data_IF_315040446485
#
_entry.id   IF_315040446485
#
_cell.length_a   1.000
_cell.length_b   1.000
_cell.length_c   1.000
_cell.angle_alpha   90.00
_cell.angle_beta   90.00
_cell.angle_gamma   90.00
#
_symmetry.space_group_name_H-M   'P 1'
#
loop_
_entity.id
_entity.type
_entity.pdbx_description
1 polymer ?
#
# COMPACT_ATOMS: atom_id res chain seq x y z
N UNK A 1 5.43 -19.38 -9.39
CA UNK A 1 4.90 -17.87 -9.28
C UNK A 1 5.83 -17.10 -9.43
N UNK A 2 5.85 -16.20 -9.83
CA UNK A 2 7.16 -14.60 -9.37
C UNK A 2 7.46 -14.63 -7.90
N UNK A 3 8.34 -13.83 -7.89
CA UNK A 3 9.49 -13.40 -6.47
C UNK A 3 8.60 -12.57 -5.91
N UNK A 4 7.96 -11.75 -6.66
CA UNK A 4 7.86 -10.25 -6.32
C UNK A 4 6.86 -9.79 -7.70
N UNK A 5 6.00 -9.43 -7.51
CA UNK A 5 4.57 -9.01 -8.38
C UNK A 5 4.73 -7.42 -8.13
N UNK A 6 3.88 -6.81 -9.12
CA UNK A 6 3.38 -5.18 -8.96
C UNK A 6 2.34 -5.64 -9.98
N UNK A 7 0.88 -4.44 -9.25
CA UNK A 7 -0.03 -4.13 -9.76
C UNK A 7 -0.59 -3.18 -10.05
N UNK A 8 -0.71 -2.10 -11.08
CA UNK A 8 -0.45 -0.57 -11.17
C UNK A 8 -2.00 -0.18 -11.28
N UNK A 9 -2.55 0.64 -10.08
CA UNK A 9 -3.82 1.19 -9.74
C UNK A 9 -4.18 3.00 -10.40
N UNK A 10 -4.79 3.17 -10.31
CA UNK A 10 -5.21 4.66 -10.14
C UNK A 10 -6.79 4.58 -9.11
N UNK A 11 -6.44 4.88 -8.33
CA UNK A 11 -7.19 5.55 -7.00
C UNK A 11 -8.34 6.74 -6.93
N UNK A 12 -9.51 6.77 -6.45
CA UNK A 12 -10.41 7.74 -6.26
C UNK A 12 -10.85 7.76 -4.43
N UNK A 13 -11.31 8.82 -4.49
CA UNK A 13 -11.89 8.96 -3.30
C UNK A 13 -11.17 10.24 -2.41
N UNK A 14 -10.56 10.30 -1.07
CA UNK A 14 -10.04 11.30 -0.64
C UNK A 14 -8.73 11.94 -1.43
N UNK A 15 -8.74 13.53 -1.38
CA UNK A 15 -7.78 13.98 -1.84
C UNK A 15 -6.88 14.36 -0.93
N UNK A 16 -5.25 14.11 -1.22
CA UNK A 16 -4.48 14.42 -0.60
C UNK A 16 -2.65 14.47 -1.08
N UNK A 17 -2.00 15.20 -0.78
CA UNK A 17 -0.61 15.39 -1.32
C UNK A 17 0.06 14.48 -2.12
N UNK A 18 0.00 13.44 -1.38
CA UNK A 18 0.75 12.46 -2.19
C UNK A 18 0.36 11.74 -3.48
N UNK A 19 1.11 11.78 -4.65
CA UNK A 19 0.63 11.33 -6.24
C UNK A 19 0.31 9.80 -6.03
N UNK A 20 0.83 8.82 -5.21
CA UNK A 20 1.12 7.52 -5.08
C UNK A 20 0.73 7.12 -3.40
N UNK A 21 -0.01 5.86 -3.39
CA UNK A 21 -0.33 4.96 -2.38
C UNK A 21 0.24 4.25 -2.53
N UNK A 22 0.66 2.99 -1.30
CA UNK A 22 1.08 1.51 -1.61
C UNK A 22 0.36 1.12 -0.42
N UNK A 23 -0.15 -0.50 -1.65
CA UNK A 23 -0.95 -1.21 -0.46
C UNK A 23 0.51 -2.70 -0.95
N UNK A 24 0.75 -3.13 -0.25
CA UNK A 24 1.86 -4.23 -0.18
C UNK A 24 1.04 -5.71 0.55
N UNK A 25 1.37 -7.08 -0.04
CA UNK A 25 1.09 -8.24 0.74
C UNK A 25 1.11 -8.05 2.18
N UNK A 26 -0.28 -8.26 2.86
CA UNK A 26 -0.66 -8.39 4.49
C UNK A 26 0.76 -9.07 4.90
N UNK A 27 1.64 -8.61 5.98
CA UNK A 27 2.74 -9.69 6.83
C UNK A 27 2.62 -10.61 6.92
N UNK A 28 1.56 -10.59 7.68
CA UNK A 28 0.84 -11.79 8.37
C UNK A 28 0.15 -12.93 7.77
N UNK A 29 -0.59 -12.29 6.06
CA UNK A 29 -0.99 -13.34 4.98
C UNK A 29 0.12 -13.96 4.62
N UNK A 30 1.28 -13.06 4.21
CA UNK A 30 2.43 -14.13 3.70
C UNK A 30 3.29 -14.90 4.76
N UNK A 31 3.08 -14.69 6.17
CA UNK A 31 3.46 -15.35 6.99
C UNK A 31 5.11 -15.88 7.15
N UNK A 32 5.16 -16.32 8.03
CA UNK A 32 6.43 -17.40 8.17
C UNK A 32 7.71 -16.04 8.22
N UNK A 33 8.61 -15.90 7.11
CA UNK A 33 10.14 -15.68 7.34
C UNK A 33 9.52 -14.25 5.94
N UNK A 34 8.90 -14.58 4.99
CA UNK A 34 8.76 -13.73 4.36
C UNK A 34 7.98 -12.70 4.70
N UNK A 35 6.97 -12.39 5.61
CA UNK A 35 5.80 -11.40 6.38
C UNK A 35 7.12 -10.66 6.91
N UNK A 36 7.86 -11.24 7.82
CA UNK A 36 8.35 -9.81 9.30
C UNK A 36 9.84 -9.73 8.07
N UNK A 37 10.30 -10.02 6.96
CA UNK A 37 11.27 -9.54 6.13
C UNK A 37 10.84 -8.59 5.42
N UNK A 38 9.51 -8.54 5.27
CA UNK A 38 8.60 -7.82 3.61
C UNK A 38 8.19 -6.29 4.80
N UNK A 39 7.77 -6.51 5.84
CA UNK A 39 7.55 -5.58 6.92
C UNK A 39 8.65 -4.70 7.62
N UNK A 40 9.50 -5.70 7.89
CA UNK A 40 10.79 -4.79 9.10
C UNK A 40 11.98 -4.21 7.74
N UNK A 41 12.02 -4.71 7.02
CA UNK A 41 13.14 -4.42 5.64
C UNK A 41 12.91 -4.16 4.27
N UNK A 42 11.86 -4.35 4.11
CA UNK A 42 11.75 -4.18 2.44
C UNK A 42 10.83 -3.22 2.65
N UNK A 43 9.67 -2.86 3.40
CA UNK A 43 8.68 -1.72 3.09
C UNK A 43 9.49 -0.38 3.53
N UNK A 44 10.12 -0.29 4.58
CA UNK A 44 11.29 1.00 4.86
C UNK A 44 11.97 0.94 3.80
N UNK A 45 12.34 0.46 2.78
CA UNK A 45 13.80 1.00 2.13
C UNK A 45 13.01 1.16 1.36
N UNK A 46 11.83 0.86 0.49
CA UNK A 46 10.63 1.06 -0.42
C UNK A 46 10.82 2.49 -0.39
N UNK A 47 9.85 2.70 1.28
CA UNK A 47 9.66 4.16 1.35
C UNK A 47 10.72 4.96 1.07
N UNK A 48 11.83 4.53 1.55
CA UNK A 48 13.19 5.64 1.73
C UNK A 48 13.38 5.77 0.32
N UNK A 49 13.47 5.13 -0.38
CA UNK A 49 14.06 5.21 -1.76
C UNK A 49 13.07 5.87 -2.67
N UNK A 50 12.19 5.72 -2.74
CA UNK A 50 10.80 6.46 -3.04
C UNK A 50 10.85 7.86 -2.50
N UNK A 51 11.04 8.02 -1.52
CA UNK A 51 11.39 9.24 -0.68
C UNK A 51 12.60 10.15 -1.19
N UNK A 52 13.71 9.53 -1.23
CA UNK A 52 15.35 10.20 -1.75
C UNK A 52 15.19 10.58 -3.42
N UNK A 53 14.10 9.61 -4.21
CA UNK A 53 13.90 9.75 -5.81
C UNK A 53 12.89 11.13 -6.06
N UNK A 54 12.57 12.05 -4.54
CA UNK A 54 11.26 12.66 -4.64
C UNK A 54 10.40 12.42 -4.73
N UNK A 55 9.98 11.31 -4.24
CA UNK A 55 8.55 10.52 -4.56
C UNK A 55 8.10 9.98 -3.47
N UNK A 56 8.20 10.63 -2.15
CA UNK A 56 7.35 10.61 -0.86
C UNK A 56 6.09 9.61 -1.15
N UNK A 57 5.52 8.95 -0.78
CA UNK A 57 4.84 7.61 -0.78
C UNK A 57 3.70 7.54 0.64
N UNK A 58 2.80 7.44 0.80
CA UNK A 58 2.24 7.37 2.19
C UNK A 58 1.29 5.43 1.97
N UNK A 59 1.15 5.49 2.67
CA UNK A 59 0.38 3.48 2.99
C UNK A 59 -1.09 3.74 2.15
N UNK A 60 -1.90 2.99 1.75
CA UNK A 60 -3.31 3.06 0.68
C UNK A 60 -4.04 3.88 1.83
N UNK A 61 -5.22 5.09 1.52
CA UNK A 61 -5.75 5.83 2.09
C UNK A 61 -6.92 5.11 2.57
N UNK A 62 -7.58 4.49 3.28
CA UNK A 62 -8.69 3.96 3.62
C UNK A 62 -9.17 4.54 4.95
N UNK A 63 -9.92 5.75 4.20
CA UNK A 63 -10.53 6.31 6.12
C UNK A 63 -11.42 5.78 6.79
N UNK A 64 -11.37 5.94 7.80
CA UNK A 64 -12.60 5.55 9.14
C UNK A 64 -13.30 6.78 9.49
N UNK A 65 -13.49 7.60 8.21
CA UNK A 65 -15.27 8.63 8.39
C UNK A 65 -15.04 8.71 7.11
N UNK A 66 -15.39 9.79 7.18
CA UNK A 66 -16.10 10.83 5.48
C UNK A 66 -14.50 11.29 4.91
N UNK A 67 -13.38 11.76 6.03
CA UNK A 67 -11.89 12.20 5.82
C UNK A 67 -11.24 11.16 6.58
N UNK A 68 -9.79 11.45 6.06
CA UNK A 68 -8.74 11.26 6.51
C UNK A 68 -8.50 11.94 7.67
N UNK A 69 -8.26 12.61 7.88
CA UNK A 69 -8.70 13.47 9.63
C UNK A 69 -9.24 12.77 10.69
N UNK A 70 -9.69 11.49 10.46
CA UNK A 70 -10.92 10.69 11.30
C UNK A 70 -10.02 9.62 11.36
N UNK A 71 -8.64 9.61 10.69
CA UNK A 71 -7.70 8.21 10.72
C UNK A 71 -7.97 7.57 9.59
N UNK A 72 -7.17 6.79 9.07
CA UNK A 72 -6.87 5.86 7.93
C UNK A 72 -6.86 4.35 8.51
N UNK A 73 -7.50 3.12 8.17
CA UNK A 73 -7.46 2.08 8.38
C UNK A 73 -6.71 1.22 7.37
N UNK A 74 -5.94 0.32 7.39
CA UNK A 74 -5.07 -0.61 6.79
C UNK A 74 -6.21 -1.69 5.77
N UNK A 75 -5.76 -1.54 4.85
CA UNK A 75 -6.83 -2.38 3.82
C UNK A 75 -6.53 -4.21 4.16
N UNK A 76 -7.52 -5.03 4.32
CA UNK A 76 -7.37 -6.17 4.32
C UNK A 76 -7.69 -6.72 2.96
N UNK A 77 -6.79 -7.14 2.53
CA UNK A 77 -7.19 -7.58 0.98
C UNK A 77 -7.32 -9.02 1.14
N UNK A 78 -8.49 -9.59 0.76
CA UNK A 78 -8.36 -11.09 0.55
C UNK A 78 -8.01 -11.58 -1.30
N UNK A 79 -8.08 -13.24 -1.27
CA UNK A 79 -7.29 -13.36 -2.01
C UNK A 79 -8.28 -12.79 -3.64
N UNK A 80 -9.56 -11.97 -3.96
CA UNK A 80 -9.90 -11.71 -4.34
C UNK A 80 -8.95 -10.54 -5.59
N UNK A 81 -7.75 -10.13 -4.57
CA UNK A 81 -7.31 -8.67 -5.11
C UNK A 81 -5.99 -9.42 -5.43
N UNK A 82 -5.51 -8.96 -5.74
CA UNK A 82 -3.68 -9.43 -6.74
C UNK A 82 -3.08 -9.78 -5.38
N UNK A 83 -2.71 -8.69 -4.93
CA UNK A 83 -1.93 -9.03 -2.93
C UNK A 83 -2.13 -10.01 -2.55
N UNK A 84 -3.18 -10.15 -2.11
CA UNK A 84 -3.82 -11.43 -1.11
C UNK A 84 -3.64 -12.56 -2.48
N UNK A 85 -4.09 -12.65 -3.44
CA UNK A 85 -3.62 -13.63 -4.31
C UNK A 85 -2.62 -14.44 -4.30
N UNK A 86 -1.88 -13.22 -4.51
CA UNK A 86 -0.53 -13.56 -4.43
C UNK A 86 0.62 -14.02 -3.06
N UNK A 87 0.37 -13.86 -2.31
CA UNK A 87 0.67 -13.88 -0.81
C UNK A 87 0.25 -15.79 -0.78
N UNK A 88 -0.89 -16.03 -1.36
CA UNK A 88 -1.53 -17.51 -0.82
C UNK A 88 0.20 -18.43 -2.19
N UNK A 89 0.66 -17.91 -2.86
CA UNK A 89 1.69 -18.43 -3.82
C UNK A 89 3.25 -18.37 -3.27
N UNK A 90 3.33 -17.48 -1.81
CA UNK A 90 4.38 -16.83 -1.26
C UNK A 90 5.31 -15.58 -2.11
N UNK A 91 4.43 -14.82 -2.86
CA UNK A 91 4.86 -13.92 -3.77
C UNK A 91 4.32 -12.51 -2.60
N UNK A 92 5.25 -11.79 -3.24
CA UNK A 92 5.50 -10.69 -2.43
C UNK A 92 5.13 -9.98 -3.81
N UNK A 93 3.41 -8.94 -3.17
CA UNK A 93 2.76 -8.47 -4.15
C UNK A 93 2.40 -6.78 -3.83
N UNK A 94 2.90 -6.12 -4.59
CA UNK A 94 2.64 -4.29 -4.48
C UNK A 94 1.45 -3.93 -5.27
N UNK A 95 0.50 -3.19 -4.83
CA UNK A 95 -0.33 -2.33 -5.58
C UNK A 95 -0.18 -1.12 -5.21
N UNK A 96 0.11 -0.17 -6.87
CA UNK A 96 0.14 1.26 -7.02
C UNK A 96 -1.25 2.23 -6.75
N UNK A 97 -1.38 2.60 -6.33
CA UNK A 97 -2.38 3.44 -6.31
C UNK A 97 -2.49 4.83 -6.63
N UNK A 98 -2.14 5.21 -8.17
CA UNK A 98 -1.99 7.16 -8.22
C UNK A 98 -3.10 7.68 -8.42
N UNK A 99 -2.92 8.79 -7.61
CA UNK A 99 -4.62 8.91 -7.50
C UNK A 99 -5.36 10.33 -8.29
N UNK A 100 -6.41 9.66 -8.73
CA UNK A 100 -6.81 10.04 -10.31
C UNK A 100 -7.04 11.66 -10.39
N UNK A 101 -6.33 12.00 -8.98
CA UNK A 101 -7.19 13.77 -9.06
C UNK A 101 -5.85 14.77 -9.48
N UNK A 102 -4.11 13.73 -9.38
CA UNK A 102 -2.94 14.28 -10.15
C UNK A 102 -3.22 14.41 -11.29
N UNK A 103 -2.04 15.27 -12.22
CA UNK A 103 -2.03 15.44 -13.18
C UNK A 103 -1.27 14.01 -13.90
N UNK A 104 -1.82 13.67 -14.95
CA UNK A 104 -1.56 12.38 -15.57
C UNK A 104 0.08 11.81 -15.73
N UNK A 105 0.83 13.02 -16.22
CA UNK A 105 2.22 13.34 -15.81
C UNK A 105 2.95 12.64 -14.55
N UNK A 106 2.50 12.88 -13.57
CA UNK A 106 3.19 12.98 -12.19
C UNK A 106 2.61 11.50 -11.81
N UNK A 107 0.98 10.94 -12.24
CA UNK A 107 1.41 9.62 -11.83
C UNK A 107 1.84 8.81 -12.39
N UNK A 108 2.05 8.98 -14.19
CA UNK A 108 2.94 8.04 -14.75
C UNK A 108 4.43 8.22 -14.40
N UNK A 109 5.10 9.20 -13.94
CA UNK A 109 6.30 9.20 -13.39
C UNK A 109 6.78 8.69 -12.09
N UNK A 110 5.49 8.88 -11.26
CA UNK A 110 5.63 8.28 -9.75
C UNK A 110 5.34 6.91 -10.03
N UNK A 111 4.56 6.31 -10.46
CA UNK A 111 4.19 4.95 -10.97
C UNK A 111 5.33 4.43 -11.69
N UNK A 112 5.78 4.83 -12.68
CA UNK A 112 7.46 4.32 -12.90
C UNK A 112 8.33 4.08 -12.27
N UNK A 113 8.77 5.56 -11.13
CA UNK A 113 9.89 5.43 -10.20
C UNK A 113 9.71 4.56 -9.52
N UNK A 114 8.32 3.92 -8.93
CA UNK A 114 8.02 2.64 -8.18
C UNK A 114 8.51 1.80 -9.03
N UNK A 115 8.42 1.13 -10.01
CA UNK A 115 9.13 -0.16 -10.65
C UNK A 115 10.45 0.04 -11.00
N UNK A 116 11.01 1.19 -11.10
CA UNK A 116 12.27 1.28 -10.80
C UNK A 116 13.40 0.94 -9.68
N UNK A 117 12.58 1.66 -8.78
CA UNK A 117 12.71 1.12 -7.26
C UNK A 117 12.89 -0.27 -7.00
N UNK A 118 12.19 -1.08 -7.09
CA UNK A 118 11.51 -2.14 -6.92
C UNK A 118 12.05 -3.22 -7.61
N UNK A 119 12.84 -3.02 -9.18
CA UNK A 119 13.33 -3.94 -9.70
C UNK A 119 14.74 -3.39 -9.20
N UNK A 120 15.76 -2.35 -8.29
CA UNK A 120 16.41 -2.59 -8.22
C UNK A 120 16.62 -3.00 -6.43
N UNK A 121 15.76 -3.17 -5.85
CA UNK A 121 15.23 -3.49 -4.86
C UNK A 121 15.25 -5.12 -5.15
N UNK A 122 15.19 -5.58 -5.97
CA UNK A 122 15.14 -6.96 -6.06
C UNK A 122 16.19 -7.60 -6.62
N UNK A 123 16.70 -6.58 -7.23
CA UNK A 123 18.12 -6.91 -7.65
C UNK A 123 19.54 -6.69 -6.35
N UNK A 124 19.27 -5.57 -5.51
CA UNK A 124 19.91 -6.04 -4.12
C UNK A 124 19.80 -7.03 -3.26
N UNK A 125 18.73 -7.51 -3.13
CA UNK A 125 17.90 -8.64 -2.37
C UNK A 125 17.88 -9.97 -3.12
N UNK A 126 18.13 -10.15 -4.17
CA UNK A 126 18.02 -11.29 -5.09
C UNK A 126 17.74 -12.51 -4.69
N UNK A 127 19.59 -13.30 -3.63
CA UNK A 127 19.67 -14.36 -3.26
C UNK A 127 18.55 -14.61 -1.97
N UNK A 128 18.38 -13.33 -0.87
CA UNK A 128 17.68 -12.87 -0.01
C UNK A 128 15.99 -13.59 0.12
N UNK A 129 15.86 -13.25 -0.87
CA UNK A 129 14.20 -13.08 -1.86
C UNK A 129 14.26 -14.69 -2.24
N UNK A 130 14.92 -15.23 -3.14
CA UNK A 130 14.99 -16.64 -3.29
C UNK A 130 15.36 -17.48 -2.10
N UNK A 131 16.25 -17.24 -0.98
CA UNK A 131 16.32 -18.31 -0.25
C UNK A 131 15.11 -18.49 0.87
N UNK A 132 15.01 -16.89 1.73
CA UNK A 132 13.59 -16.98 1.87
C UNK A 132 11.91 -17.43 1.13
N UNK A 133 11.83 -17.21 0.54
CA UNK A 133 10.78 -18.07 -0.52
C UNK A 133 11.03 -20.06 -0.53
N UNK A 134 12.01 -19.97 -0.44
CA UNK A 134 12.42 -21.45 -0.82
C UNK A 134 12.39 -21.92 1.03
N UNK A 135 12.76 -21.15 1.95
CA UNK A 135 11.93 -21.40 3.52
C UNK A 135 10.88 -21.42 3.83
N UNK A 136 10.10 -20.69 3.37
CA UNK A 136 8.69 -20.73 3.01
C UNK A 136 8.05 -21.49 3.11
N UNK A 137 8.63 -22.24 1.48
CA UNK A 137 7.76 -23.18 0.77
C UNK A 137 7.71 -24.86 1.69
N UNK A 138 9.26 -24.68 2.57
CA UNK A 138 9.29 -25.70 3.33
C UNK A 138 8.73 -25.48 4.59
N UNK A 139 8.59 -24.90 5.36
CA UNK A 139 7.57 -24.42 6.49
C UNK A 139 6.69 -24.74 5.89
N UNK A 140 6.12 -24.23 5.07
CA UNK A 140 4.21 -24.81 4.78
C UNK A 140 4.45 -25.91 4.15
N UNK A 141 5.30 -26.87 3.78
CA UNK A 141 5.30 -28.13 3.83
C UNK A 141 4.99 -29.12 5.06
N UNK A 142 5.84 -28.44 5.78
CA UNK A 142 5.89 -29.46 7.19
C UNK A 142 4.65 -29.07 7.71
N UNK A 143 4.14 -27.96 7.64
CA UNK A 143 3.20 -27.19 8.59
C UNK A 143 2.61 -28.21 8.77
N UNK A 144 1.74 -28.61 10.15
CA UNK A 144 0.42 -29.26 10.46
C UNK A 144 -0.93 -28.91 10.01
N UNK A 145 -0.82 -27.18 10.52
CA UNK A 145 -1.61 -26.49 10.15
C UNK A 145 -1.35 -25.42 10.13
N UNK A 146 -1.97 -24.47 9.04
CA UNK A 146 -2.25 -23.19 7.91
C UNK A 146 -3.26 -22.42 8.42
N UNK A 147 -3.31 -21.17 8.73
CA UNK A 147 -4.02 -20.10 9.20
C UNK A 147 -4.71 -19.89 7.01
N UNK A 148 -5.99 -19.92 7.48
CA UNK A 148 -6.59 -19.82 6.30
C UNK A 148 -7.86 -18.46 5.78
N UNK A 149 -7.63 -17.79 7.26
CA UNK A 149 -8.59 -16.70 7.34
C UNK A 149 -8.15 -15.62 8.17
N UNK A 150 -8.32 -14.15 7.92
CA UNK A 150 -7.11 -13.55 8.81
C UNK A 150 -8.63 -12.22 9.00
N UNK A 151 -8.17 -11.18 9.92
CA UNK A 151 -8.83 -10.21 10.37
C UNK A 151 -8.76 -8.57 10.76
N UNK A 152 -8.90 -7.66 10.30
CA UNK A 152 -8.36 -6.90 11.01
C UNK A 152 -8.25 -6.78 12.39
N UNK A 153 -6.92 -6.53 13.64
CA UNK A 153 -6.73 -6.22 14.37
C UNK A 153 -7.34 -4.77 15.13
N UNK A 154 -8.54 -4.51 15.15
CA UNK A 154 -8.63 -2.88 15.64
C UNK A 154 -8.62 -2.75 17.18
N UNK A 155 -7.71 -3.30 17.59
CA UNK A 155 -7.46 -2.92 19.09
C UNK A 155 -5.71 -2.62 19.37
N UNK A 156 -5.31 -2.92 17.96
CA UNK A 156 -4.02 -1.86 17.03
C UNK A 156 -4.21 -0.79 16.64
N UNK A 157 -3.31 0.23 16.87
CA UNK A 157 -3.13 1.52 16.51
C UNK A 157 -1.88 1.87 16.24
N UNK A 158 -1.17 2.10 15.30
CA UNK A 158 0.02 2.70 14.93
C UNK A 158 -0.23 4.60 14.13
N UNK A 159 0.63 4.93 14.86
CA UNK A 159 1.53 6.30 14.32
C UNK A 159 1.46 6.47 12.56
N UNK A 160 1.14 7.14 12.11
CA UNK A 160 1.35 7.14 10.47
C UNK A 160 1.61 8.79 10.58
N UNK A 161 2.44 9.29 10.06
CA UNK A 161 2.74 10.26 9.37
C UNK A 161 1.82 10.83 8.06
N UNK A 162 0.72 11.50 8.17
CA UNK A 162 -0.23 11.55 6.88
C UNK A 162 0.20 13.06 7.17
N UNK A 163 0.09 13.69 5.58
CA UNK A 163 -0.50 14.52 5.47
C UNK A 163 -1.44 14.44 4.56
N UNK A 164 -2.58 15.70 4.84
CA UNK A 164 -3.93 15.42 4.03
C UNK A 164 -4.05 16.89 3.76
N UNK A 165 -5.27 17.20 3.37
CA UNK A 165 -6.09 18.70 2.50
C UNK A 165 -7.08 18.84 3.88
N UNK A 166 -7.23 19.87 4.05
CA UNK A 166 -8.85 20.33 4.66
C UNK A 166 -10.24 19.94 3.77
N UNK A 167 -11.11 19.13 4.70
CA UNK A 167 -12.18 19.34 3.72
C UNK A 167 -13.64 19.40 4.04
N UNK A 168 -14.33 19.90 3.29
CA UNK A 168 -15.38 20.62 3.99
C UNK A 168 -16.85 19.56 2.96
N UNK A 169 -18.00 19.87 3.54
CA UNK A 169 -19.59 19.58 2.98
C UNK A 169 -19.91 20.56 2.00
N UNK A 170 -20.15 20.47 0.72
CA UNK A 170 -20.97 21.40 0.00
C UNK A 170 -22.17 20.77 -0.53
N UNK A 171 -22.67 21.46 -0.81
CA UNK A 171 -24.04 21.08 -2.14
C UNK A 171 -23.93 21.16 -3.54
N UNK A 172 -23.85 20.33 -3.79
CA UNK A 172 -23.67 20.20 -5.55
C UNK A 172 -25.17 20.76 -6.36
N UNK A 173 -24.71 21.44 -7.03
CA UNK A 173 -26.19 21.75 -7.99
C UNK A 173 -26.30 21.42 -9.10
N UNK A 174 -25.46 20.32 -9.68
CA UNK A 174 -25.55 19.30 -10.43
C UNK A 174 -26.19 18.16 -9.76
N UNK A 175 -25.71 17.42 -9.13
CA UNK A 175 -26.35 15.78 -8.23
C UNK A 175 -27.45 16.50 -6.92
N UNK A 176 -27.29 17.25 -7.05
CA UNK A 176 -28.52 17.77 -5.66
C UNK A 176 -28.15 17.14 -4.22
N UNK A 177 -26.74 16.63 -4.37
CA UNK A 177 -26.67 16.26 -3.05
C UNK A 177 -25.28 17.23 -2.29
N UNK A 178 -24.90 16.66 -0.94
CA UNK A 178 -23.93 17.45 -0.28
C UNK A 178 -22.76 16.22 -1.18
N UNK A 179 -21.40 16.76 -0.84
CA UNK A 179 -20.45 15.83 -1.58
C UNK A 179 -19.25 16.67 -0.47
N UNK A 180 -18.37 16.12 -0.32
CA UNK A 180 -16.90 16.73 0.37
C UNK A 180 -15.75 17.50 -0.85
N UNK A 181 -15.58 18.56 -0.89
CA UNK A 181 -14.76 19.32 -1.14
C UNK A 181 -13.22 19.57 -0.40
N UNK A 182 -12.45 19.21 -1.45
CA UNK A 182 -10.88 19.16 -0.64
C UNK A 182 -10.26 20.65 -0.99
N UNK A 183 -9.66 21.23 -0.09
CA UNK A 183 -8.76 22.62 -0.48
C UNK A 183 -7.41 22.27 -0.26
N UNK A 184 -7.12 22.09 -1.13
CA UNK A 184 -5.57 21.99 -1.77
C UNK A 184 -4.75 23.79 -1.11
N UNK A 185 -4.78 24.39 -0.54
CA UNK A 185 -4.16 25.72 -0.55
C UNK A 185 -3.63 25.16 1.41
N UNK A 186 -5.21 24.48 1.84
CA UNK A 186 -5.24 23.78 3.47
C UNK A 186 -4.56 22.81 3.81
N UNK A 187 -3.25 22.55 3.70
CA UNK A 187 -2.73 21.35 4.38
C UNK A 187 -2.58 21.70 5.86
N UNK A 188 -2.53 19.98 6.04
CA UNK A 188 -2.47 19.27 8.02
C UNK A 188 -1.75 18.56 8.05
N UNK A 189 -0.88 18.26 8.77
CA UNK A 189 0.22 17.07 8.77
C UNK A 189 -0.18 16.64 10.23
N UNK A 190 -0.65 15.62 10.54
CA UNK A 190 -0.32 14.67 11.98
C UNK A 190 0.05 13.49 12.12
#
# INVERSE_FOLDING_TARGET
SPDVFVDTHTSNGADYPAVLTLIASQPDKLGGVLGPWLEHTLMPELYADMAEAGTAMTPYVYTLGDTPDNGIMDFLETPRYSTGYGALHHTIGFTTEAHMLKPFEDRVAATRLFLEVVLDAGLRHTKVIRDLRQQQDQLFREADEVEVAWALDTSAVDAVAFSGYAARQEWSPITHERRLRYDRDSLWTR
#
